data_IF_714748195593
#
_entry.id   IF_714748195593
#
_cell.length_a   1.000
_cell.length_b   1.000
_cell.length_c   1.000
_cell.angle_alpha   90.00
_cell.angle_beta   90.00
_cell.angle_gamma   90.00
#
_symmetry.space_group_name_H-M   'P 1'
#
loop_
_entity.id
_entity.type
_entity.pdbx_description
1 polymer ?
#
# COMPACT_ATOMS: atom_id res chain seq x y z
N UNK A 1 -13.26 12.63 -14.58
CA UNK A 1 -12.04 12.92 -15.62
C UNK A 1 -11.19 11.84 -14.45
N UNK A 2 -10.46 10.71 -15.05
CA UNK A 2 -9.66 9.95 -14.21
C UNK A 2 -9.38 10.60 -13.14
N UNK A 3 -9.16 9.91 -11.90
CA UNK A 3 -8.79 10.69 -10.24
C UNK A 3 -7.51 10.37 -10.65
N UNK A 4 -6.51 11.37 -10.20
CA UNK A 4 -5.22 11.62 -9.84
C UNK A 4 -4.83 11.14 -8.24
N UNK A 5 -3.70 10.07 -8.61
CA UNK A 5 -3.20 9.41 -7.43
C UNK A 5 -2.10 9.60 -7.07
N UNK A 6 -1.29 9.92 -6.60
CA UNK A 6 -0.23 9.83 -5.99
C UNK A 6 -0.37 9.36 -4.82
N UNK A 7 1.55 8.07 -5.12
CA UNK A 7 1.64 7.40 -3.64
C UNK A 7 2.77 7.55 -3.15
N UNK A 8 2.52 7.70 -1.93
CA UNK A 8 4.25 8.43 -0.51
C UNK A 8 4.25 6.90 -0.15
N UNK A 9 5.94 6.88 -0.48
CA UNK A 9 6.81 5.63 0.13
C UNK A 9 6.00 4.48 -1.25
N UNK A 10 7.27 4.61 -2.39
CA UNK A 10 6.75 3.65 -3.34
C UNK A 10 7.67 2.60 -2.91
N UNK A 11 8.01 1.93 -1.86
CA UNK A 11 8.64 0.93 -1.13
C UNK A 11 7.77 -0.21 -2.09
N UNK A 12 7.85 -1.24 -1.13
CA UNK A 12 7.64 -2.59 -1.62
C UNK A 12 6.06 -2.75 -2.08
N UNK A 13 5.02 -2.29 -1.02
CA UNK A 13 4.10 -2.27 -1.14
C UNK A 13 3.27 -1.15 -2.19
N UNK A 14 3.87 0.15 -1.76
CA UNK A 14 3.16 1.65 -2.67
C UNK A 14 3.66 1.47 -3.64
N UNK A 15 5.43 0.90 -4.11
CA UNK A 15 5.11 0.90 -5.54
C UNK A 15 4.88 -0.11 -6.07
N UNK A 16 4.54 -1.88 -5.71
CA UNK A 16 3.64 -2.64 -5.98
C UNK A 16 2.40 -2.30 -6.61
N UNK A 17 1.67 -1.72 -5.16
CA UNK A 17 0.38 -1.44 -6.24
C UNK A 17 0.40 -0.33 -6.90
N UNK A 18 1.00 0.92 -6.69
CA UNK A 18 0.98 2.46 -7.95
C UNK A 18 1.43 1.95 -9.05
N UNK A 19 2.56 0.84 -9.16
CA UNK A 19 3.04 0.43 -10.33
C UNK A 19 1.76 -0.24 -11.26
N UNK A 20 0.89 -1.02 -10.45
CA UNK A 20 0.06 -1.84 -11.50
C UNK A 20 -1.07 -1.15 -11.86
N UNK A 21 -0.88 -0.03 -11.16
CA UNK A 21 -2.32 1.01 -11.10
C UNK A 21 -2.01 1.27 -12.22
N UNK A 22 -0.66 1.89 -12.66
CA UNK A 22 -0.25 2.80 -14.46
C UNK A 22 -0.41 1.96 -15.04
N UNK A 23 0.14 0.48 -14.89
CA UNK A 23 -0.07 -0.31 -15.70
C UNK A 23 -1.57 -0.52 -16.17
N UNK A 24 -2.47 -0.69 -15.13
CA UNK A 24 -4.14 -0.37 -15.37
C UNK A 24 -4.51 0.79 -16.13
N UNK A 25 -3.70 2.09 -16.41
CA UNK A 25 -3.99 3.35 -17.38
C UNK A 25 -3.91 4.00 -16.40
N UNK A 26 -4.02 3.88 -14.69
CA UNK A 26 -4.59 5.26 -13.81
C UNK A 26 -3.72 6.10 -13.83
N UNK A 27 -3.98 7.59 -13.53
CA UNK A 27 -2.87 8.60 -13.49
C UNK A 27 -2.31 8.21 -12.47
N UNK A 28 -0.96 7.79 -11.86
CA UNK A 28 -0.89 8.01 -10.79
C UNK A 28 0.89 8.14 -10.95
N UNK A 29 0.78 8.90 -9.88
CA UNK A 29 2.60 9.66 -9.51
C UNK A 29 3.13 8.51 -8.31
N UNK A 30 4.35 8.41 -8.38
CA UNK A 30 5.06 7.43 -6.92
C UNK A 30 6.10 8.55 -6.39
N UNK A 31 6.25 8.77 -4.96
CA UNK A 31 6.84 9.46 -4.64
C UNK A 31 7.64 8.41 -3.19
N UNK A 32 9.17 8.45 -3.90
CA UNK A 32 9.95 7.86 -2.46
C UNK A 32 10.90 8.98 -2.34
N UNK A 33 11.70 8.62 -0.89
CA UNK A 33 12.88 9.04 -0.43
C UNK A 33 14.14 8.55 -0.85
N UNK A 34 13.66 7.30 -1.12
CA UNK A 34 15.25 6.43 -1.93
C UNK A 34 15.72 7.60 -2.72
N UNK A 35 16.70 7.83 -3.37
CA UNK A 35 17.27 8.53 -4.63
C UNK A 35 17.46 7.38 -5.91
N UNK A 36 18.07 6.42 -5.29
CA UNK A 36 18.73 5.32 -6.10
C UNK A 36 17.66 4.95 -6.71
N UNK A 37 16.60 4.61 -5.54
CA UNK A 37 15.50 3.79 -6.49
C UNK A 37 14.63 4.99 -7.36
N UNK A 38 14.16 5.95 -6.98
CA UNK A 38 14.01 6.95 -7.73
C UNK A 38 14.70 7.04 -9.06
N UNK A 39 15.84 7.57 -9.07
CA UNK A 39 16.62 7.72 -10.76
C UNK A 39 16.69 5.97 -11.48
N UNK A 40 16.38 4.88 -10.77
CA UNK A 40 16.45 3.94 -11.25
C UNK A 40 14.92 3.48 -11.45
N UNK A 41 14.18 3.80 -11.44
CA UNK A 41 12.53 3.83 -11.67
C UNK A 41 12.58 5.06 -13.29
N UNK A 42 13.12 6.14 -12.84
CA UNK A 42 13.22 6.88 -13.98
C UNK A 42 13.83 6.61 -15.18
N UNK A 43 15.11 5.92 -15.03
CA UNK A 43 15.82 5.34 -15.78
C UNK A 43 15.81 4.22 -16.69
N UNK A 44 14.97 3.25 -15.85
CA UNK A 44 14.62 2.17 -16.47
C UNK A 44 13.51 1.24 -16.21
N UNK A 45 12.69 2.08 -15.70
CA UNK A 45 11.20 1.64 -15.12
C UNK A 45 11.08 0.78 -13.96
N UNK A 46 9.84 0.99 -13.43
CA UNK A 46 9.56 -0.47 -11.82
C UNK A 46 9.15 -1.45 -12.40
N UNK A 47 10.40 -2.45 -12.31
CA UNK A 47 10.33 -3.84 -12.40
C UNK A 47 9.36 -4.52 -11.69
N UNK A 48 8.11 -5.18 -12.18
CA UNK A 48 7.82 -6.33 -11.21
C UNK A 48 7.25 -7.31 -11.59
N UNK A 49 7.75 -8.29 -10.59
CA UNK A 49 7.79 -9.41 -10.60
C UNK A 49 6.48 -10.57 -9.75
N UNK A 50 6.05 -11.50 -10.15
CA UNK A 50 4.84 -11.96 -10.20
C UNK A 50 5.55 -13.65 -9.44
N UNK A 51 4.94 -14.10 -9.33
CA UNK A 51 5.11 -15.91 -9.07
C UNK A 51 5.62 -16.92 -10.57
N UNK A 52 5.08 -15.95 -11.58
CA UNK A 52 5.34 -16.91 -12.75
C UNK A 52 5.99 -15.41 -13.58
N UNK A 53 6.27 -16.30 -15.36
CA UNK A 53 6.87 -15.40 -15.90
C UNK A 53 5.74 -14.47 -16.47
N UNK A 54 4.56 -14.64 -16.48
CA UNK A 54 3.34 -13.61 -17.25
C UNK A 54 3.28 -12.66 -16.27
N UNK A 55 3.61 -13.25 -14.86
CA UNK A 55 2.98 -12.01 -14.39
C UNK A 55 4.79 -10.72 -14.07
N UNK A 56 5.40 -10.96 -14.86
CA UNK A 56 6.37 -9.67 -15.06
C UNK A 56 6.27 -8.61 -15.73
N UNK A 57 5.83 -7.52 -15.69
CA UNK A 57 6.06 -6.49 -16.25
C UNK A 57 7.33 -5.21 -16.03
N UNK A 58 7.39 -4.62 -16.70
CA UNK A 58 8.19 -3.01 -16.25
C UNK A 58 7.12 -2.47 -16.58
N UNK A 59 6.94 -1.10 -15.43
CA UNK A 59 6.34 -0.33 -15.79
C UNK A 59 6.91 1.28 -16.06
N UNK A 60 6.45 2.36 -16.57
CA UNK A 60 7.17 3.69 -16.31
C UNK A 60 6.11 4.98 -15.71
N UNK A 61 5.96 4.48 -14.27
CA UNK A 61 4.98 5.67 -13.37
C UNK A 61 5.78 7.08 -14.01
N UNK A 62 5.36 8.29 -13.62
CA UNK A 62 5.95 9.25 -13.01
C UNK A 62 6.63 9.06 -11.59
N UNK A 63 7.75 9.35 -11.25
CA UNK A 63 7.90 9.08 -9.65
C UNK A 63 8.90 10.77 -9.62
N UNK A 64 8.75 11.06 -8.17
CA UNK A 64 9.29 12.50 -8.03
C UNK A 64 10.28 11.67 -6.72
N UNK A 65 11.49 11.92 -6.06
CA UNK A 65 11.95 11.97 -4.89
C UNK A 65 11.27 13.06 -4.06
N UNK A 66 11.21 12.72 -2.69
CA UNK A 66 10.57 13.73 -1.60
C UNK A 66 10.91 15.22 -1.51
N UNK A 67 11.96 15.46 -2.30
CA UNK A 67 12.89 16.94 -2.34
C UNK A 67 11.25 17.47 -3.45
N UNK A 68 11.11 16.37 -4.73
CA UNK A 68 10.25 17.24 -5.80
C UNK A 68 8.85 17.17 -5.47
N UNK A 69 8.36 17.46 -4.73
CA UNK A 69 6.66 17.11 -4.24
C UNK A 69 5.99 18.49 -4.61
N UNK A 70 6.94 19.49 -4.24
CA UNK A 70 6.63 20.61 -4.38
C UNK A 70 6.23 21.39 -5.80
N UNK A 71 6.42 20.79 -6.84
CA UNK A 71 6.11 20.75 -8.05
C UNK A 71 4.69 20.42 -8.36
N UNK A 72 4.12 19.68 -6.98
CA UNK A 72 2.80 19.13 -7.45
C UNK A 72 1.62 20.68 -7.58
N UNK A 73 1.80 21.57 -6.68
CA UNK A 73 1.24 23.25 -6.80
C UNK A 73 1.77 23.58 -7.93
N UNK A 74 2.52 23.40 -9.12
CA UNK A 74 1.85 23.64 -10.66
C UNK A 74 0.91 22.92 -11.29
N UNK A 75 0.88 21.67 -11.08
CA UNK A 75 -0.20 20.85 -11.92
C UNK A 75 -1.71 20.33 -10.86
N UNK A 76 -2.36 19.96 -11.72
CA UNK A 76 -3.81 19.68 -10.73
C UNK A 76 -3.26 18.86 -9.64
N UNK A 77 -4.61 19.22 -8.80
CA UNK A 77 -5.00 18.87 -7.39
C UNK A 77 -4.66 17.17 -7.81
N UNK A 78 -4.33 16.72 -6.26
CA UNK A 78 -4.52 14.99 -6.31
C UNK A 78 -5.99 14.76 -6.12
N UNK A 79 -6.50 14.30 -6.22
CA UNK A 79 -7.57 13.28 -5.89
C UNK A 79 -7.61 12.01 -5.02
N UNK A 80 -6.63 11.55 -5.23
CA UNK A 80 -6.65 10.25 -4.41
C UNK A 80 -4.60 10.39 -3.41
N UNK A 81 -4.60 10.18 -2.33
CA UNK A 81 -3.16 10.67 -2.13
C UNK A 81 -2.72 9.10 -1.14
N UNK A 82 -2.37 8.11 -1.91
CA UNK A 82 -1.96 7.04 -1.21
C UNK A 82 -0.80 6.97 0.08
N UNK A 83 -1.11 6.63 1.49
CA UNK A 83 0.09 6.87 2.47
C UNK A 83 0.02 5.34 1.89
N UNK A 84 1.60 4.86 2.08
CA UNK A 84 2.29 3.56 1.72
C UNK A 84 3.91 3.51 2.66
N UNK A 85 4.21 4.72 3.30
CA UNK A 85 5.00 4.95 4.28
C UNK A 85 5.66 4.21 5.47
N UNK A 86 6.14 3.72 6.21
CA UNK A 86 6.38 3.14 7.54
C UNK A 86 5.40 4.01 8.75
N UNK A 87 4.80 3.02 9.15
CA UNK A 87 3.82 3.52 10.24
C UNK A 87 4.54 4.57 11.35
N UNK A 88 6.10 4.80 11.81
CA UNK A 88 6.00 6.58 11.98
C UNK A 88 6.57 7.43 11.14
N UNK A 89 5.98 7.52 9.58
CA UNK A 89 5.84 8.31 8.83
C UNK A 89 4.60 8.71 8.64
N UNK A 90 3.43 7.78 9.09
CA UNK A 90 2.48 8.60 8.61
C UNK A 90 2.13 10.11 8.52
N UNK A 91 2.72 10.51 10.18
CA UNK A 91 1.90 12.03 10.09
C UNK A 91 2.84 12.98 8.89
N UNK A 92 4.13 12.84 8.63
CA UNK A 92 4.71 13.78 8.14
C UNK A 92 4.43 13.84 6.50
N UNK A 93 3.90 12.54 6.42
CA UNK A 93 3.75 11.91 4.88
C UNK A 93 2.35 12.38 4.67
N UNK A 94 1.76 12.50 5.45
CA UNK A 94 0.22 13.14 5.48
C UNK A 94 -0.01 14.51 5.05
N UNK A 95 0.41 15.10 6.02
CA UNK A 95 0.42 16.36 6.16
C UNK A 95 1.34 17.18 5.03
N UNK A 96 2.40 16.22 4.14
CA UNK A 96 3.02 16.67 3.05
C UNK A 96 1.79 16.77 1.86
N UNK A 97 1.09 15.57 1.87
CA UNK A 97 0.26 15.47 1.00
C UNK A 97 -0.73 16.20 1.19
N UNK A 98 -1.27 16.26 2.15
CA UNK A 98 -2.14 17.55 2.51
C UNK A 98 -2.41 18.81 1.67
N UNK A 99 -1.41 19.12 1.09
CA UNK A 99 -0.85 20.51 0.70
C UNK A 99 -1.78 20.23 -0.80
N UNK A 100 -2.19 19.15 -1.40
CA UNK A 100 -1.94 18.92 -3.13
C UNK A 100 -3.11 18.15 -3.21
N UNK A 101 -4.20 18.03 -1.72
CA UNK A 101 -5.23 17.52 -2.26
C UNK A 101 -6.26 18.16 -3.03
N UNK A 102 -7.04 17.66 -3.73
CA UNK A 102 -8.34 18.15 -4.61
C UNK A 102 -9.14 18.72 -3.14
N UNK A 103 -10.00 19.85 -3.13
CA UNK A 103 -11.30 20.13 -2.41
C UNK A 103 -12.07 18.42 -1.86
N UNK A 104 -12.59 17.70 -2.86
CA UNK A 104 -13.26 16.39 -2.94
C UNK A 104 -12.05 15.37 -2.44
N UNK A 105 -10.69 15.42 -2.22
CA UNK A 105 -9.85 14.51 -2.28
C UNK A 105 -9.66 13.74 -1.27
N UNK A 106 -9.13 12.74 -1.28
CA UNK A 106 -9.21 11.95 -0.05
C UNK A 106 -7.84 10.89 0.13
N UNK A 107 -7.85 10.37 1.67
CA UNK A 107 -6.07 9.54 1.77
C UNK A 107 -6.90 8.41 1.93
N UNK A 108 -6.02 8.01 1.45
CA UNK A 108 -5.72 5.63 1.87
C UNK A 108 -4.57 5.44 2.17
N UNK A 109 -5.15 4.98 3.33
CA UNK A 109 -4.23 4.19 4.54
C UNK A 109 -3.46 2.49 3.67
N UNK A 110 -2.67 2.60 2.99
CA UNK A 110 -2.07 1.11 2.69
C UNK A 110 -1.40 0.62 2.96
N UNK A 111 -1.24 0.79 4.10
CA UNK A 111 -0.07 0.63 5.62
C UNK A 111 -0.42 -0.74 6.70
N UNK A 112 0.47 -1.26 6.52
CA UNK A 112 0.40 -1.91 7.76
C UNK A 112 -0.17 -1.47 9.00
N UNK A 113 -0.39 -1.94 10.57
CA UNK A 113 -0.96 -1.42 11.59
C UNK A 113 -2.15 -0.70 11.55
N UNK A 114 -2.68 0.33 12.41
CA UNK A 114 -3.87 1.21 12.51
C UNK A 114 -3.07 2.30 12.64
N UNK A 115 -3.29 2.97 11.70
CA UNK A 115 -2.75 4.97 10.78
C UNK A 115 -4.08 5.51 10.59
N UNK A 116 -5.17 5.01 10.06
CA UNK A 116 -6.54 5.99 9.88
C UNK A 116 -6.18 7.26 11.03
N UNK A 117 -6.06 6.47 12.18
CA UNK A 117 -6.73 7.82 13.25
C UNK A 117 -5.73 9.17 13.42
N UNK A 118 -4.08 8.50 12.77
CA UNK A 118 -3.13 9.28 12.80
C UNK A 118 -3.39 10.52 11.59
N UNK A 119 -3.83 10.14 10.41
CA UNK A 119 -3.98 10.32 8.96
C UNK A 119 -5.81 11.30 9.37
N UNK A 120 -6.62 10.63 10.20
CA UNK A 120 -8.01 11.52 10.27
C UNK A 120 -7.74 12.98 11.19
N UNK A 121 -6.56 12.68 11.89
CA UNK A 121 -6.00 13.81 12.94
C UNK A 121 -5.46 14.81 12.12
N UNK A 122 -5.25 14.71 10.81
CA UNK A 122 -4.32 15.62 9.93
C UNK A 122 -5.58 16.22 8.66
N UNK A 123 -6.29 15.13 8.18
CA UNK A 123 -7.30 15.69 7.21
C UNK A 123 -8.28 15.73 7.29
N UNK A 124 -8.65 15.09 8.75
CA UNK A 124 -10.25 15.17 9.10
C UNK A 124 -10.91 13.95 8.68
N UNK A 125 -11.56 12.68 9.06
CA UNK A 125 -12.23 11.72 9.43
C UNK A 125 -12.93 11.36 8.11
N UNK A 126 -13.49 12.16 7.50
CA UNK A 126 -14.38 12.30 6.04
C UNK A 126 -13.18 12.04 4.70
N UNK A 127 -12.25 12.01 5.52
CA UNK A 127 -11.12 12.28 4.01
C UNK A 127 -10.35 10.74 4.12
N UNK A 128 -10.60 10.03 4.91
CA UNK A 128 -9.64 8.45 5.20
C UNK A 128 -10.55 7.79 4.80
N UNK A 129 -10.07 6.78 3.96
CA UNK A 129 -10.43 5.52 3.47
C UNK A 129 -9.49 4.40 3.98
N UNK A 130 -9.40 3.41 4.58
CA UNK A 130 -8.34 2.27 4.67
C UNK A 130 -8.40 1.07 3.58
N UNK A 131 -7.22 0.95 3.04
CA UNK A 131 -7.22 -0.34 2.12
C UNK A 131 -5.64 -1.15 2.69
N UNK A 132 -6.46 -2.50 3.05
CA UNK A 132 -5.37 -3.60 3.65
C UNK A 132 -5.34 -4.28 2.83
N UNK A 133 -3.64 -4.61 2.39
CA UNK A 133 -2.76 -5.53 1.64
C UNK A 133 -2.88 -6.55 2.43
N UNK A 134 -3.78 -7.89 2.37
CA UNK A 134 -3.61 -8.95 3.49
C UNK A 134 -3.11 -10.34 2.86
N UNK A 135 -2.21 -11.04 3.21
CA UNK A 135 -1.82 -12.02 3.01
C UNK A 135 -1.20 -12.01 1.30
N UNK A 136 -0.36 -10.59 0.98
CA UNK A 136 0.62 -10.30 0.04
C UNK A 136 1.76 -10.44 0.61
N UNK A 137 2.57 -10.95 0.23
CA UNK A 137 4.21 -10.75 0.49
C UNK A 137 4.99 -10.08 -0.46
N UNK A 138 5.40 -8.91 -0.62
CA UNK A 138 5.99 -8.31 -1.84
C UNK A 138 7.39 -7.57 -0.89
N UNK A 139 8.67 -7.38 -1.86
CA UNK A 139 10.05 -7.37 -1.28
C UNK A 139 10.46 -6.37 -2.30
N UNK A 140 10.99 -5.25 -1.97
CA UNK A 140 11.96 -4.63 -2.68
C UNK A 140 13.18 -4.72 -2.43
N UNK A 141 13.29 -5.76 -3.18
CA UNK A 141 15.06 -6.63 -2.86
C UNK A 141 15.91 -5.84 -3.56
N UNK A 142 16.15 -4.54 -4.56
CA UNK A 142 17.20 -3.91 -5.17
C UNK A 142 16.40 -2.72 -5.59
N UNK A 143 16.92 -1.52 -6.41
CA UNK A 143 16.19 -0.33 -6.63
C UNK A 143 15.35 -0.61 -7.74
N UNK A 144 14.28 -0.21 -7.94
CA UNK A 144 13.81 -0.21 -9.00
C UNK A 144 13.36 -1.61 -9.27
N UNK A 145 13.22 -2.74 -8.32
CA UNK A 145 12.68 -3.90 -8.73
C UNK A 145 11.79 -5.03 -7.38
N UNK A 146 11.13 -4.73 -7.28
CA UNK A 146 10.05 -5.72 -6.62
C UNK A 146 9.41 -6.27 -6.85
N UNK A 147 9.49 -7.79 -6.11
CA UNK A 147 8.80 -9.15 -6.67
C UNK A 147 7.62 -9.44 -5.28
N UNK A 148 6.87 -10.08 -5.80
CA UNK A 148 5.95 -10.94 -5.24
C UNK A 148 6.42 -12.59 -4.79
N UNK A 149 6.24 -12.74 -3.53
CA UNK A 149 6.62 -13.99 -3.37
C UNK A 149 5.77 -15.31 -2.72
N UNK A 150 4.75 -14.77 -2.97
CA UNK A 150 3.34 -15.59 -2.89
C UNK A 150 2.34 -15.30 -4.10
N UNK A 151 1.74 -17.09 -4.40
CA UNK A 151 0.64 -16.52 -5.22
C UNK A 151 -0.70 -15.32 -5.46
N UNK A 152 -1.00 -14.61 -5.90
CA UNK A 152 -2.46 -13.96 -6.22
C UNK A 152 -3.22 -14.85 -5.56
N UNK A 153 -4.50 -13.94 -4.74
CA UNK A 153 -5.16 -14.93 -4.20
C UNK A 153 -6.63 -15.12 -4.56
N UNK A 154 -6.63 -14.46 -6.30
CA UNK A 154 -7.75 -15.13 -6.83
C UNK A 154 -9.30 -15.54 -6.08
N UNK A 155 -9.91 -16.58 -6.58
CA UNK A 155 -10.54 -17.49 -5.45
C UNK A 155 -10.59 -18.08 -3.75
N UNK A 156 -9.08 -18.29 -3.63
CA UNK A 156 -8.69 -18.97 -2.70
C UNK A 156 -9.13 -17.84 -1.34
N UNK A 157 -8.49 -16.65 -1.43
CA UNK A 157 -8.66 -15.64 -0.08
C UNK A 157 -8.31 -13.99 -0.61
N UNK A 158 -8.88 -13.44 -0.08
CA UNK A 158 -8.91 -11.45 -0.37
C UNK A 158 -7.55 -11.18 0.05
N UNK A 159 -7.28 -10.53 -0.98
CA UNK A 159 -5.85 -9.81 -0.72
C UNK A 159 -6.16 -8.16 -0.20
N UNK A 160 -7.11 -7.98 -1.10
CA UNK A 160 -7.30 -5.99 -0.66
C UNK A 160 -8.56 -6.35 0.23
N UNK A 161 -8.54 -5.31 1.00
CA UNK A 161 -9.63 -5.10 1.88
C UNK A 161 -9.67 -3.48 1.82
N UNK A 162 -11.03 -2.89 1.33
CA UNK A 162 -11.23 -1.65 1.24
C UNK A 162 -12.46 -1.23 2.12
N UNK A 163 -12.04 -0.11 3.14
CA UNK A 163 -13.16 0.48 3.90
C UNK A 163 -13.03 1.62 4.18
N UNK A 164 -14.29 2.19 4.75
CA UNK A 164 -14.55 3.28 5.51
C UNK A 164 -14.38 3.30 6.53
N UNK A 165 -14.07 4.23 7.36
CA UNK A 165 -13.31 4.46 8.90
C UNK A 165 -15.10 4.00 10.11
N UNK A 166 -15.91 4.96 9.35
CA UNK A 166 -17.36 4.99 9.58
C UNK A 166 -18.03 3.51 9.27
N UNK A 167 -17.45 2.34 8.57
CA UNK A 167 -18.32 1.21 8.47
C UNK A 167 -19.58 1.25 7.28
N UNK A 168 -19.75 2.08 6.16
CA UNK A 168 -20.65 2.63 5.30
C UNK A 168 -19.77 2.10 4.03
N UNK A 169 -20.30 1.79 3.42
CA UNK A 169 -20.04 1.18 1.78
C UNK A 169 -20.17 2.40 0.90
N UNK A 170 -19.44 2.90 0.66
CA UNK A 170 -19.53 4.70 -0.18
C UNK A 170 -18.88 4.32 -1.66
N UNK A 171 -19.33 5.10 -2.56
CA UNK A 171 -18.64 4.89 -3.80
C UNK A 171 -17.22 5.23 -4.02
N UNK A 172 -16.62 6.06 -3.12
CA UNK A 172 -15.59 6.00 -3.11
C UNK A 172 -14.54 4.74 -3.19
N UNK A 173 -15.47 3.70 -2.11
CA UNK A 173 -14.88 2.65 -1.50
C UNK A 173 -15.38 1.44 -2.48
N UNK A 174 -15.73 1.75 -3.52
CA UNK A 174 -16.05 0.96 -4.16
C UNK A 174 -15.33 1.21 -5.81
N UNK A 175 -14.47 2.44 -6.03
CA UNK A 175 -14.04 3.10 -7.08
C UNK A 175 -12.88 2.56 -6.78
N UNK A 176 -12.12 2.62 -5.46
CA UNK A 176 -10.90 2.20 -4.89
C UNK A 176 -10.85 0.79 -4.76
N UNK A 177 -12.05 -0.08 -4.93
CA UNK A 177 -11.63 -1.41 -4.35
C UNK A 177 -11.93 -2.04 -6.31
N UNK A 178 -12.59 -1.36 -7.08
CA UNK A 178 -12.47 -1.66 -8.59
C UNK A 178 -10.99 -1.07 -9.33
N UNK A 179 -10.58 -0.02 -9.03
CA UNK A 179 -9.15 0.23 -9.06
C UNK A 179 -8.29 -1.26 -8.97
N UNK A 180 -8.25 -1.79 -7.74
CA UNK A 180 -7.32 -2.57 -7.05
C UNK A 180 -7.58 -3.85 -7.30
N UNK A 181 -8.71 -4.22 -7.50
CA UNK A 181 -9.29 -5.73 -8.56
C UNK A 181 -8.43 -6.03 -9.82
N UNK A 182 -7.68 -4.92 -10.25
CA UNK A 182 -7.48 -4.89 -11.22
C UNK A 182 -5.96 -5.49 -11.10
N UNK A 183 -5.80 -5.07 -9.84
CA UNK A 183 -4.21 -6.07 -9.27
C UNK A 183 -4.15 -7.87 -8.93
N UNK A 184 -5.27 -7.97 -7.74
CA UNK A 184 -5.60 -8.74 -7.10
C UNK A 184 -7.25 -8.90 -6.39
N UNK A 185 -7.30 -10.16 -5.47
CA UNK A 185 -8.80 -10.17 -5.10
C UNK A 185 -9.10 -9.29 -3.88
N UNK A 186 -10.41 -9.01 -4.02
CA UNK A 186 -10.45 -7.09 -3.07
C UNK A 186 -12.21 -7.56 -2.92
N UNK A 187 -12.44 -7.17 -1.79
CA UNK A 187 -13.74 -6.88 -0.99
C UNK A 187 -13.66 -5.20 -0.15
N UNK A 188 -15.01 -4.88 -0.56
CA UNK A 188 -15.61 -3.46 0.23
C UNK A 188 -15.60 -4.30 1.96
N UNK A 189 -15.02 -3.87 2.91
CA UNK A 189 -15.50 -4.07 4.20
C UNK A 189 -16.55 -2.90 5.00
N UNK A 190 -17.46 -3.31 5.52
CA UNK A 190 -18.06 -2.44 6.53
C UNK A 190 -17.57 -2.72 8.06
N UNK A 191 -16.02 -3.58 8.28
CA UNK A 191 -15.69 -3.48 9.36
C UNK A 191 -14.13 -3.50 9.22
N UNK A 192 -13.55 -2.57 8.95
CA UNK A 192 -11.99 -2.28 8.49
C UNK A 192 -11.59 -2.06 9.82
N UNK A 193 -11.80 -1.77 10.86
CA UNK A 193 -10.95 -1.93 11.94
C UNK A 193 -11.00 -3.27 13.12
N UNK A 194 -12.09 -4.43 12.48
CA UNK A 194 -11.70 -5.63 12.83
C UNK A 194 -10.99 -6.51 11.48
N UNK A 195 -10.58 -5.91 10.50
CA UNK A 195 -9.89 -6.34 9.92
C UNK A 195 -8.64 -5.61 9.92
N UNK A 196 -8.40 -4.60 10.09
CA UNK A 196 -7.22 -4.18 10.72
C UNK A 196 -6.44 -5.17 11.92
N UNK A 197 -7.20 -4.97 12.88
CA UNK A 197 -7.23 -5.56 13.87
C UNK A 197 -6.76 -6.96 13.95
N UNK A 198 -7.26 -7.71 13.25
CA UNK A 198 -6.98 -8.90 13.00
C UNK A 198 -5.64 -9.05 12.30
N UNK A 199 -5.71 -8.39 11.47
CA UNK A 199 -3.84 -8.79 10.72
C UNK A 199 -3.08 -8.00 11.45
N UNK A 200 -3.02 -6.97 12.01
CA UNK A 200 -1.76 -6.39 13.60
C UNK A 200 -1.65 -7.36 13.99
N UNK A 201 -2.67 -8.74 14.82
CA UNK A 201 -2.58 -9.76 15.76
C UNK A 201 -1.75 -10.83 14.45
N UNK A 202 -1.83 -10.69 13.76
CA UNK A 202 -1.11 -11.51 12.50
C UNK A 202 0.22 -11.09 12.59
N UNK A 203 0.15 -10.05 12.43
CA UNK A 203 1.99 -9.31 12.37
C UNK A 203 2.58 -9.71 13.79
N UNK A 204 1.86 -9.38 15.06
CA UNK A 204 2.44 -9.08 15.92
C UNK A 204 2.96 -10.47 16.62
N UNK A 205 1.74 -11.67 16.29
CA UNK A 205 2.28 -13.33 16.56
C UNK A 205 3.66 -13.58 15.46
N UNK A 206 3.64 -13.11 14.32
CA UNK A 206 4.90 -13.50 13.52
C UNK A 206 6.29 -12.61 13.74
N UNK A 207 6.15 -11.48 13.13
CA UNK A 207 7.14 -10.53 12.67
C UNK A 207 8.19 -10.25 14.22
N UNK A 208 7.76 -10.46 15.30
CA UNK A 208 8.67 -9.93 16.25
C UNK A 208 9.62 -11.49 16.71
N UNK A 209 8.78 -12.84 16.38
CA UNK A 209 9.29 -14.03 16.37
C UNK A 209 10.55 -14.46 15.21
N UNK A 210 10.09 -13.69 14.07
CA UNK A 210 10.43 -14.17 12.79
C UNK A 210 12.05 -12.69 13.15
N UNK A 211 11.91 -11.74 13.59
CA UNK A 211 13.12 -10.82 13.91
C UNK A 211 14.27 -11.89 14.98
N UNK A 212 13.35 -12.26 16.06
CA UNK A 212 13.75 -12.45 16.95
C UNK A 212 15.30 -14.22 16.87
N UNK A 213 14.28 -14.91 16.16
CA UNK A 213 14.98 -16.23 15.23
C UNK A 213 14.98 -16.00 14.28
N UNK A 214 15.57 -15.17 13.53
CA UNK A 214 15.86 -15.02 11.71
C UNK A 214 15.08 -16.43 10.96
N UNK A 215 14.01 -16.76 11.57
CA UNK A 215 13.38 -17.63 10.92
C UNK A 215 11.74 -17.36 10.34
N UNK A 216 11.63 -17.84 8.68
CA UNK A 216 10.23 -17.57 7.84
C UNK A 216 9.26 -18.11 8.30
N UNK A 217 8.18 -17.11 8.34
CA UNK A 217 7.01 -17.41 9.10
C UNK A 217 6.56 -18.74 8.92
N UNK A 218 6.79 -19.57 7.52
CA UNK A 218 6.50 -20.92 7.62
C UNK A 218 7.02 -22.15 7.93
N UNK A 219 8.40 -21.84 8.51
CA UNK A 219 9.10 -22.52 9.45
C UNK A 219 9.10 -21.86 11.27
N UNK A 220 8.30 -21.10 11.80
CA UNK A 220 7.91 -20.76 12.79
C UNK A 220 6.82 -21.68 13.25
N UNK A 221 5.73 -21.82 11.91
CA UNK A 221 4.65 -22.78 12.32
C UNK A 221 4.65 -24.38 12.42
N UNK A 222 5.78 -24.24 11.35
CA UNK A 222 6.67 -26.06 11.95
C UNK A 222 6.98 -26.50 12.68
N UNK A 223 7.70 -25.35 13.68
CA UNK A 223 8.15 -25.72 15.41
C UNK A 223 7.18 -25.23 16.70
N UNK A 224 6.41 -26.56 16.74
CA UNK A 224 5.48 -26.61 17.64
C UNK A 224 5.79 -25.45 18.87
N UNK A 225 7.07 -25.31 19.45
CA UNK A 225 7.45 -24.62 20.63
C UNK A 225 7.16 -23.31 20.37
N UNK A 226 7.85 -22.68 19.53
CA UNK A 226 7.90 -21.15 18.85
C UNK A 226 6.31 -21.39 18.14
N UNK A 227 5.80 -21.97 17.99
CA UNK A 227 4.16 -21.29 17.54
C UNK A 227 3.50 -21.72 18.86
N UNK A 228 3.66 -22.45 19.38
CA UNK A 228 2.70 -22.17 20.86
C UNK A 228 3.06 -20.67 21.39
N UNK A 229 4.71 -20.41 21.72
CA UNK A 229 4.83 -19.13 21.87
C UNK A 229 4.05 -18.02 21.04
N UNK A 230 4.34 -18.48 19.91
CA UNK A 230 3.72 -16.71 19.43
C UNK A 230 2.15 -16.53 19.68
N UNK A 231 1.32 -18.07 19.85
CA UNK A 231 -0.12 -17.61 20.12
C UNK A 231 -0.63 -16.88 21.25
N UNK A 232 0.46 -17.34 22.12
CA UNK A 232 0.38 -16.65 23.86
C UNK A 232 0.22 -15.10 23.70
#
# INVERSE_FOLDING_TARGET
>A
MTPRIAVMGAGAVGGYVGGHLSRLGHDVTLIDAWPEHVETVRAQGLNLYGMTEAERCTVHPPILHLTEVQGFVKQRPVDIAVISVKSYDTEWATLMMRQYLAPGGFVVSLQNCINEERIAGIVGWGRVVGCIAAAISVDLYEAGHIRRTVPKGGANHTVFRVGEVHGRVTERARMLADMVAGIDSVKVTTNLWGERWSKLCLNGMRNGVSAATGLPGNDIDRHDAIRRFSIR
#
